data_IF_079666493104
#
_entry.id   IF_079666493104
#
_cell.length_a   1.000
_cell.length_b   1.000
_cell.length_c   1.000
_cell.angle_alpha   90.00
_cell.angle_beta   90.00
_cell.angle_gamma   90.00
#
_symmetry.space_group_name_H-M   'P 1'
#
loop_
_entity.id
_entity.type
_entity.pdbx_description
1 polymer ?
#
# COMPACT_ATOMS: atom_id res chain seq x y z
N UNK A 1 -6.91 -4.84 14.72
CA UNK A 1 -5.71 -5.29 13.67
C UNK A 1 -5.58 -4.12 12.55
N UNK A 2 -6.83 -4.18 11.71
CA UNK A 2 -6.63 -3.51 10.68
C UNK A 2 -6.71 -2.22 10.75
N UNK A 3 -7.64 -1.31 11.54
CA UNK A 3 -7.17 -0.11 11.87
C UNK A 3 -5.69 0.51 12.31
N UNK A 4 -5.45 -0.84 13.22
CA UNK A 4 -3.77 0.07 13.75
C UNK A 4 -2.87 0.02 12.77
N UNK A 5 -2.97 -1.15 11.99
CA UNK A 5 -2.32 -0.98 10.38
C UNK A 5 -2.77 0.40 9.63
N UNK A 6 -3.99 0.49 9.01
CA UNK A 6 -4.28 1.88 8.87
C UNK A 6 -3.69 3.01 8.99
N UNK A 7 -3.81 3.27 10.35
CA UNK A 7 -3.30 4.53 11.51
C UNK A 7 -1.63 4.57 11.29
N UNK A 8 -1.11 3.42 11.35
CA UNK A 8 0.60 3.22 10.99
C UNK A 8 0.67 3.66 9.79
N UNK A 9 -0.09 3.28 8.82
CA UNK A 9 0.13 3.71 7.24
C UNK A 9 0.24 4.91 7.27
N UNK A 10 -0.65 5.87 7.81
CA UNK A 10 -1.09 7.28 7.98
C UNK A 10 0.14 7.98 8.64
N UNK A 11 0.42 7.33 9.63
CA UNK A 11 1.28 8.08 10.59
C UNK A 11 3.14 8.20 10.30
N UNK A 12 2.90 6.74 9.46
CA UNK A 12 4.26 6.63 8.34
C UNK A 12 4.51 7.87 7.07
N UNK A 13 2.94 7.78 6.29
CA UNK A 13 3.15 8.37 5.46
C UNK A 13 3.24 10.08 5.48
N UNK A 14 2.71 10.41 6.84
CA UNK A 14 2.52 12.09 7.27
C UNK A 14 4.02 12.29 7.57
N UNK A 15 5.50 11.20 7.89
CA UNK A 15 6.29 11.63 8.26
C UNK A 15 6.86 11.94 7.41
N UNK A 16 7.02 10.57 6.49
CA UNK A 16 7.63 10.83 5.14
C UNK A 16 7.12 12.09 4.48
N UNK A 17 5.88 12.45 4.32
CA UNK A 17 5.56 13.78 3.42
C UNK A 17 6.04 14.69 3.92
N UNK A 18 6.10 15.15 5.34
CA UNK A 18 6.54 16.45 5.64
C UNK A 18 8.38 16.38 5.35
N UNK A 19 9.26 14.93 5.63
CA UNK A 19 10.28 14.92 5.20
C UNK A 19 10.41 15.36 3.68
N UNK A 20 9.70 15.07 2.89
CA UNK A 20 10.25 15.36 1.32
C UNK A 20 9.45 16.86 1.22
N UNK A 21 8.27 17.48 1.93
CA UNK A 21 7.91 18.97 1.72
C UNK A 21 9.49 19.63 2.87
N UNK A 22 9.84 19.42 3.46
CA UNK A 22 11.58 19.91 4.04
C UNK A 22 12.21 20.18 3.45
N UNK A 23 12.66 19.25 2.39
CA UNK A 23 13.63 18.81 1.73
C UNK A 23 13.26 19.75 0.18
N UNK A 24 11.90 19.43 -0.42
CA UNK A 24 11.51 20.42 -1.37
C UNK A 24 11.55 21.67 -1.20
N UNK A 25 10.92 22.57 0.10
CA UNK A 25 11.12 23.89 0.25
C UNK A 25 12.43 24.21 0.90
N UNK A 26 13.94 23.31 0.95
CA UNK A 26 14.74 24.15 0.94
C UNK A 26 15.19 24.31 -0.36
N UNK A 27 15.05 22.97 -0.94
CA UNK A 27 15.65 23.15 -2.82
C UNK A 27 14.85 24.44 -3.52
N UNK A 28 13.37 24.91 -3.28
CA UNK A 28 12.80 25.80 -3.84
C UNK A 28 13.63 27.37 -3.56
N UNK A 29 14.06 27.39 -2.39
CA UNK A 29 14.70 28.62 -1.51
C UNK A 29 16.31 28.83 -2.07
N UNK A 30 16.88 27.48 -3.10
CA UNK A 30 18.55 28.15 -3.37
C UNK A 30 18.16 28.04 -4.57
N UNK A 31 17.14 28.97 -5.40
CA UNK A 31 16.88 28.63 -7.05
C UNK A 31 17.67 27.83 -7.86
N UNK A 32 16.62 26.59 -7.77
CA UNK A 32 16.88 25.49 -8.59
C UNK A 32 15.70 24.87 -9.45
N UNK A 33 15.97 24.12 -10.13
CA UNK A 33 15.48 23.72 -11.70
C UNK A 33 14.03 23.14 -10.86
N UNK A 34 13.02 23.89 -11.14
CA UNK A 34 11.61 23.50 -10.74
C UNK A 34 11.38 21.83 -11.60
N UNK A 35 12.14 21.37 -12.31
CA UNK A 35 12.11 19.81 -13.08
C UNK A 35 12.53 18.99 -11.66
N UNK A 36 13.87 19.18 -11.23
CA UNK A 36 14.05 18.92 -9.90
C UNK A 36 13.43 18.38 -8.78
N UNK A 37 12.98 19.59 -8.36
CA UNK A 37 12.00 19.80 -6.95
C UNK A 37 10.94 18.86 -7.37
N UNK A 38 9.86 18.93 -8.23
CA UNK A 38 8.84 17.85 -9.33
C UNK A 38 9.50 16.38 -9.14
N UNK A 39 10.68 16.09 -9.53
CA UNK A 39 11.12 14.97 -9.78
C UNK A 39 11.49 14.05 -7.71
N UNK A 40 12.01 15.52 -6.99
CA UNK A 40 11.89 14.68 -5.78
C UNK A 40 10.64 14.63 -4.81
N UNK A 41 9.99 15.29 -5.29
CA UNK A 41 8.64 15.57 -4.73
C UNK A 41 7.52 14.19 -5.08
N UNK A 42 7.56 13.71 -6.22
CA UNK A 42 7.63 12.48 -7.22
C UNK A 42 8.28 11.22 -6.56
N UNK A 43 9.49 11.06 -6.03
CA UNK A 43 10.21 9.68 -5.87
C UNK A 43 9.37 9.94 -4.25
N UNK A 44 9.48 10.79 -3.48
CA UNK A 44 8.91 10.58 -1.98
C UNK A 44 7.55 10.47 -1.86
N UNK A 45 6.83 11.09 -2.92
CA UNK A 45 5.05 10.37 -2.51
C UNK A 45 5.22 9.17 -2.85
N UNK A 46 5.89 9.03 -4.04
CA UNK A 46 5.66 7.33 -4.85
C UNK A 46 6.04 6.17 -3.64
N UNK A 47 7.63 6.69 -3.35
CA UNK A 47 8.14 5.57 -2.13
C UNK A 47 7.78 6.10 -1.05
N UNK A 48 7.23 6.77 -0.50
CA UNK A 48 6.61 7.41 0.41
C UNK A 48 5.16 6.67 0.97
N UNK A 49 4.53 6.30 -0.31
CA UNK A 49 2.97 5.10 -0.25
C UNK A 49 3.28 3.80 -0.14
N UNK A 50 4.64 3.37 -0.85
CA UNK A 50 4.93 2.17 -0.80
C UNK A 50 5.72 2.01 0.81
N UNK A 51 6.39 2.58 1.19
CA UNK A 51 6.78 2.50 2.29
C UNK A 51 6.21 2.20 3.64
N UNK A 52 5.06 3.19 3.32
CA UNK A 52 3.95 3.48 4.43
C UNK A 52 2.65 2.28 4.23
N UNK A 53 2.92 1.36 3.07
CA UNK A 53 2.06 0.37 3.04
C UNK A 53 2.58 -0.81 3.74
N UNK A 54 3.96 -0.92 3.52
CA UNK A 54 4.92 -2.03 4.24
C UNK A 54 4.76 -1.77 5.60
N UNK A 55 5.25 -0.67 6.27
CA UNK A 55 4.86 -0.71 7.74
C UNK A 55 3.30 -0.78 8.09
N UNK A 56 2.30 -0.21 7.45
CA UNK A 56 0.43 -0.43 7.66
C UNK A 56 0.53 -2.16 7.72
N UNK A 57 0.74 -2.40 6.27
CA UNK A 57 0.37 -3.87 6.50
C UNK A 57 1.17 -5.06 7.27
N UNK A 58 2.85 -4.45 7.95
CA UNK A 58 3.45 -5.08 8.45
C UNK A 58 2.51 -5.20 10.12
N UNK A 59 2.05 -3.65 10.83
CA UNK A 59 1.49 -3.78 12.00
C UNK A 59 0.25 -4.32 11.99
N UNK A 60 -0.59 -4.18 11.09
CA UNK A 60 -1.43 -5.24 10.98
C UNK A 60 -1.80 -6.59 11.38
N UNK A 61 -0.69 -7.08 10.27
CA UNK A 61 -0.74 -8.75 10.63
C UNK A 61 0.27 -9.25 11.64
N UNK A 62 1.07 -8.22 12.25
CA UNK A 62 1.88 -8.70 13.40
C UNK A 62 0.97 -8.94 14.26
N UNK A 63 -0.12 -7.70 14.63
CA UNK A 63 -1.46 -7.35 15.89
C UNK A 63 -2.54 -8.56 15.74
N UNK A 64 -2.82 -8.51 14.59
CA UNK A 64 -3.52 -9.72 14.26
C UNK A 64 -2.91 -11.28 14.79
N UNK A 65 -1.61 -11.46 14.97
CA UNK A 65 -0.83 -12.49 15.01
C UNK A 65 -0.79 -13.85 14.50
N UNK A 66 -0.82 -13.62 13.02
CA UNK A 66 -1.50 -14.20 12.05
C UNK A 66 0.47 -14.90 11.54
N UNK A 67 0.59 -15.76 11.37
CA UNK A 67 1.78 -16.95 11.20
C UNK A 67 1.87 -17.49 9.68
N UNK A 68 0.77 -17.45 9.13
CA UNK A 68 0.65 -18.47 7.43
C UNK A 68 0.85 -16.48 6.65
N UNK A 69 1.60 -16.93 5.70
CA UNK A 69 1.71 -15.66 5.07
C UNK A 69 0.32 -15.59 3.85
N UNK A 70 -0.27 -16.22 3.46
CA UNK A 70 -1.58 -16.11 2.68
C UNK A 70 -2.42 -14.76 3.54
N UNK A 71 -3.15 -14.99 4.78
CA UNK A 71 -3.60 -14.46 6.15
C UNK A 71 -3.25 -13.16 5.64
N UNK A 72 -1.85 -13.11 6.13
CA UNK A 72 -1.05 -12.16 6.50
C UNK A 72 -0.90 -10.85 5.71
N UNK A 73 -0.88 -11.09 4.42
CA UNK A 73 -0.98 -10.65 2.93
C UNK A 73 -2.17 -9.97 2.90
N UNK A 74 -3.40 -10.86 2.91
CA UNK A 74 -4.68 -9.93 3.10
C UNK A 74 -4.81 -9.26 3.53
N UNK A 75 -4.11 -9.65 5.27
CA UNK A 75 -4.38 -8.32 6.45
C UNK A 75 -3.97 -7.23 5.65
N UNK A 76 -2.76 -7.42 5.36
CA UNK A 76 -2.14 -6.00 4.54
C UNK A 76 -2.75 -5.07 4.25
N UNK A 77 -3.45 -6.05 2.77
CA UNK A 77 -4.21 -5.48 2.02
C UNK A 77 -5.80 -4.80 1.88
N UNK A 78 -6.13 -5.96 3.12
CA UNK A 78 -7.11 -5.20 4.12
C UNK A 78 -7.08 -3.67 4.10
N UNK A 79 -5.78 -3.67 5.10
CA UNK A 79 -5.54 -2.37 5.86
C UNK A 79 -5.18 -1.39 4.99
N UNK A 80 -4.99 -1.88 4.09
CA UNK A 80 -4.22 -0.62 2.94
C UNK A 80 -5.62 0.04 2.33
N UNK A 81 -6.80 -0.88 2.08
CA UNK A 81 -8.08 -0.86 1.23
C UNK A 81 -8.76 0.39 2.67
N UNK A 82 -8.72 -0.32 3.83
CA UNK A 82 -9.29 0.78 4.76
C UNK A 82 -8.56 2.01 5.07
N UNK A 83 -7.30 2.48 4.78
CA UNK A 83 -6.80 3.94 5.02
C UNK A 83 -7.07 4.93 3.57
N UNK A 84 -8.10 4.28 2.47
CA UNK A 84 -8.03 4.83 1.27
C UNK A 84 -8.80 5.90 1.87
N UNK A 85 -10.11 5.12 2.52
CA UNK A 85 -11.62 6.39 2.49
C UNK A 85 -11.03 7.18 3.48
N UNK A 86 -9.74 7.16 4.59
CA UNK A 86 -9.27 8.15 5.23
C UNK A 86 -8.88 8.45 4.92
N UNK A 87 -7.61 8.40 3.83
CA UNK A 87 -7.36 9.28 2.78
C UNK A 87 -8.04 10.67 2.03
N UNK A 88 -9.07 9.69 1.46
CA UNK A 88 -10.21 10.81 0.83
C UNK A 88 -10.91 11.53 1.56
N UNK A 89 -11.24 11.29 3.16
CA UNK A 89 -11.78 11.91 4.14
C UNK A 89 -11.06 13.28 4.50
N UNK A 90 -9.83 13.03 4.76
CA UNK A 90 -8.52 14.08 5.20
C UNK A 90 -8.33 14.77 3.84
N UNK A 91 -8.42 14.50 2.78
CA UNK A 91 -8.27 15.23 1.70
C UNK A 91 -9.24 15.91 1.35
N UNK A 92 -10.74 15.98 1.59
CA UNK A 92 -11.81 16.54 1.58
C UNK A 92 -11.63 17.86 2.56
N UNK A 93 -11.07 17.78 3.80
CA UNK A 93 -10.62 18.50 4.74
C UNK A 93 -9.80 19.58 4.10
N UNK A 94 -9.23 19.53 3.57
CA UNK A 94 -8.18 20.15 3.51
C UNK A 94 -6.45 19.71 3.72
N UNK A 95 -6.83 18.59 4.05
CA UNK A 95 -5.29 18.05 4.84
C UNK A 95 -4.09 17.69 4.36
N UNK A 96 -4.60 17.44 2.56
CA UNK A 96 -4.10 16.33 1.50
C UNK A 96 -2.39 16.86 1.41
N UNK A 97 -2.36 17.92 1.73
CA UNK A 97 -1.03 18.80 1.54
C UNK A 97 0.36 18.55 2.53
N UNK A 98 -0.27 17.93 3.71
CA UNK A 98 0.52 17.26 4.79
C UNK A 98 0.93 16.06 4.27
N UNK A 99 0.62 15.54 3.42
CA UNK A 99 0.96 14.18 3.63
C UNK A 99 2.03 13.83 1.98
N UNK A 100 2.12 15.01 1.71
CA UNK A 100 2.89 14.74 -0.05
C UNK A 100 2.12 14.82 -1.04
N UNK A 101 2.88 15.41 -1.95
CA UNK A 101 2.31 15.98 -3.57
C UNK A 101 1.23 14.88 -4.13
N UNK A 102 1.30 13.42 -3.71
CA UNK A 102 0.60 12.59 -4.55
C UNK A 102 -0.58 12.27 -3.94
N UNK A 103 -1.43 12.68 -2.73
CA UNK A 103 -2.66 12.84 -1.96
C UNK A 103 -3.26 14.68 -3.01
N UNK A 104 -2.13 15.46 -2.98
CA UNK A 104 -2.88 16.52 -4.15
C UNK A 104 -3.73 15.89 -5.54
N UNK A 105 -3.15 14.88 -5.74
CA UNK A 105 -3.74 14.35 -7.63
C UNK A 105 -5.18 13.69 -6.50
N UNK A 106 -5.62 13.21 -5.64
CA UNK A 106 -6.64 12.66 -5.33
C UNK A 106 -7.96 14.03 -4.79
N UNK A 107 -6.69 15.21 -4.30
CA UNK A 107 -8.36 16.29 -4.12
C UNK A 107 -8.26 17.25 -4.95
N UNK A 108 -7.32 17.15 -6.29
CA UNK A 108 -7.10 18.11 -7.26
C UNK A 108 -8.01 17.67 -8.12
N UNK A 109 -9.10 16.56 -8.15
CA UNK A 109 -9.32 16.57 -9.62
C UNK A 109 -10.35 17.39 -9.70
N UNK A 110 -10.05 18.87 -10.78
CA UNK A 110 -10.89 19.55 -10.92
C UNK A 110 -12.02 19.49 -11.23
N UNK A 111 -12.67 20.22 -10.94
CA UNK A 111 -14.59 20.20 -10.92
C UNK A 111 -15.07 20.40 -12.76
N UNK A 112 -15.13 19.58 -13.38
CA UNK A 112 -15.50 19.85 -14.56
C UNK A 112 -16.13 20.60 -15.12
N UNK A 113 -15.78 22.06 -15.54
CA UNK A 113 -16.34 22.87 -16.10
C UNK A 113 -16.76 23.02 -17.49
N UNK A 114 -17.98 22.52 -17.89
CA UNK A 114 -17.80 22.32 -19.05
C UNK A 114 -17.90 24.04 -20.07
N UNK A 115 -18.22 25.18 -19.04
CA UNK A 115 -18.12 26.43 -19.59
C UNK A 115 -16.69 27.48 -20.06
N UNK A 116 -15.61 26.68 -19.40
CA UNK A 116 -14.46 26.82 -19.40
C UNK A 116 -13.40 26.32 -20.46
N UNK A 117 -12.81 27.57 -21.11
CA UNK A 117 -12.17 26.95 -22.38
C UNK A 117 -10.96 26.03 -21.92
N UNK A 118 -10.71 24.97 -23.10
CA UNK A 118 -9.84 23.82 -22.73
C UNK A 118 -8.86 24.43 -22.95
N UNK A 119 -8.15 24.00 -21.40
CA UNK A 119 -5.91 24.88 -21.41
C UNK A 119 -5.61 23.35 -21.64
N UNK A 120 -5.00 23.01 -22.27
CA UNK A 120 -4.25 21.71 -22.93
C UNK A 120 -2.88 21.64 -21.60
N UNK A 121 -2.33 22.50 -21.14
CA UNK A 121 -1.60 22.17 -19.72
C UNK A 121 -2.19 22.08 -18.65
N UNK A 122 -2.98 22.50 -18.27
CA UNK A 122 -4.19 22.06 -17.13
C UNK A 122 -4.37 20.72 -17.18
N UNK A 123 -4.93 20.31 -18.95
CA UNK A 123 -5.13 18.62 -18.24
C UNK A 123 -4.10 18.06 -18.64
N UNK A 124 -3.17 18.15 -19.28
CA UNK A 124 -1.56 17.29 -19.32
C UNK A 124 -1.54 17.11 -17.76
N UNK A 125 -1.33 18.32 -16.99
CA UNK A 125 -0.83 18.65 -15.48
C UNK A 125 -2.10 17.28 -14.79
N UNK A 126 -3.03 17.09 -14.90
CA UNK A 126 -4.29 16.74 -14.30
C UNK A 126 -3.84 15.40 -14.47
N UNK A 127 -3.91 15.13 -16.13
CA UNK A 127 -3.86 13.60 -15.87
C UNK A 127 -2.48 13.17 -15.79
N UNK A 128 -1.20 13.42 -15.59
CA UNK A 128 -0.02 13.22 -14.96
C UNK A 128 0.09 12.97 -13.36
N UNK A 129 -1.07 13.65 -13.16
CA UNK A 129 -0.96 14.05 -11.39
C UNK A 129 -2.01 12.95 -11.02
N UNK A 130 -3.14 12.34 -11.59
CA UNK A 130 -4.10 11.34 -11.51
C UNK A 130 -2.86 9.77 -11.71
N UNK A 131 -2.40 9.86 -13.15
CA UNK A 131 -1.42 8.52 -13.26
C UNK A 131 -0.34 8.09 -12.16
N UNK A 132 0.03 9.32 -11.70
CA UNK A 132 1.05 9.17 -10.36
C UNK A 132 0.69 9.06 -8.88
N UNK A 133 -0.13 9.49 -9.14
CA UNK A 133 -1.39 8.84 -7.57
C UNK A 133 -2.00 7.30 -7.89
N UNK A 134 -2.66 7.27 -8.96
CA UNK A 134 -2.67 5.79 -9.35
C UNK A 134 -1.33 4.74 -8.60
N UNK A 135 -0.24 4.84 -9.54
CA UNK A 135 0.69 4.55 -9.53
C UNK A 135 1.14 4.48 -7.73
N UNK A 136 1.10 5.60 -7.11
CA UNK A 136 1.07 5.21 -5.60
C UNK A 136 0.07 4.71 -4.86
N UNK A 137 -0.98 4.45 -5.21
CA UNK A 137 -2.07 3.64 -4.39
C UNK A 137 -1.90 2.43 -5.01
N UNK A 138 -1.30 1.87 -5.91
CA UNK A 138 -0.66 0.83 -6.16
C UNK A 138 0.31 0.18 -5.46
N UNK A 139 1.64 0.86 -5.36
CA UNK A 139 2.63 0.43 -4.86
C UNK A 139 2.08 0.63 -3.19
N UNK A 140 1.21 1.42 -2.79
CA UNK A 140 1.16 1.29 -1.07
C UNK A 140 0.41 -0.01 -1.35
N UNK A 141 -0.43 -0.34 -1.91
CA UNK A 141 -1.41 -1.85 -1.69
C UNK A 141 -0.10 -3.05 -1.69
N UNK A 142 1.00 -2.90 -2.92
CA UNK A 142 2.01 -3.83 -3.06
C UNK A 142 3.03 -3.64 -2.00
N UNK A 143 3.38 -2.64 -1.12
CA UNK A 143 3.87 -2.63 0.15
C UNK A 143 3.29 -3.48 1.66
N UNK A 144 1.99 -2.69 1.44
CA UNK A 144 1.30 -3.30 2.46
C UNK A 144 1.33 -5.14 2.25
N UNK A 145 1.28 -5.77 0.94
CA UNK A 145 0.68 -7.11 0.70
C UNK A 145 2.44 -7.39 1.38
N UNK A 146 3.30 -6.89 1.00
CA UNK A 146 4.62 -7.12 1.11
C UNK A 146 5.03 -7.15 2.64
N UNK A 147 4.12 -5.70 3.48
CA UNK A 147 4.51 -5.59 4.71
C UNK A 147 3.53 -6.78 5.62
N UNK A 148 2.58 -7.61 5.22
CA UNK A 148 1.43 -8.39 5.90
C UNK A 148 2.48 -9.89 5.68
N UNK A 149 3.48 -10.13 4.37
CA UNK A 149 4.33 -11.30 4.58
C UNK A 149 5.05 -11.30 5.60
N UNK A 150 5.90 -10.29 5.39
CA UNK A 150 7.05 -10.20 6.41
C UNK A 150 6.78 -10.16 8.09
N UNK A 151 5.19 -10.17 8.44
CA UNK A 151 4.93 -10.27 9.71
C UNK A 151 4.93 -11.65 9.66
N UNK A 152 4.32 -12.20 8.68
CA UNK A 152 4.06 -13.68 9.38
C UNK A 152 5.17 -14.79 9.41
N UNK A 153 6.39 -14.22 8.97
CA UNK A 153 7.75 -14.96 9.31
C UNK A 153 7.74 -15.94 8.53
N UNK A 154 7.12 -16.58 7.54
CA UNK A 154 7.22 -17.54 6.56
C UNK A 154 8.69 -16.68 5.25
N UNK A 155 9.16 -17.60 5.19
CA UNK A 155 9.99 -17.59 4.05
C UNK A 155 9.75 -18.06 2.88
N UNK A 156 9.14 -16.36 1.81
CA UNK A 156 9.39 -16.47 0.18
C UNK A 156 10.00 -17.88 -0.27
N UNK A 157 9.94 -18.90 -0.10
CA UNK A 157 10.64 -20.27 -0.85
C UNK A 157 9.64 -21.07 -1.45
N UNK A 158 9.43 -21.32 -3.06
CA UNK A 158 8.62 -21.95 -3.41
C UNK A 158 8.86 -23.59 -3.20
N UNK A 159 10.27 -24.31 -2.67
CA UNK A 159 10.35 -24.95 -2.47
C UNK A 159 9.49 -25.19 -0.91
N UNK A 160 8.85 -24.64 -0.31
CA UNK A 160 8.06 -24.69 1.21
C UNK A 160 6.88 -25.28 1.06
N UNK A 161 6.24 -24.55 0.08
CA UNK A 161 4.87 -24.94 -0.48
C UNK A 161 4.90 -26.55 -1.27
N UNK A 162 6.09 -26.78 -1.84
CA UNK A 162 6.09 -28.13 -2.58
C UNK A 162 5.85 -29.09 -1.60
N UNK A 163 7.15 -28.68 -0.34
CA UNK A 163 6.60 -29.98 0.94
C UNK A 163 5.44 -30.31 1.22
N UNK A 164 4.91 -29.36 1.48
CA UNK A 164 3.65 -29.01 2.11
C UNK A 164 2.63 -30.25 1.78
N UNK A 165 2.52 -29.67 0.46
CA UNK A 165 1.35 -30.72 -0.87
C UNK A 165 2.08 -32.11 -0.72
N UNK A 166 3.22 -32.29 -0.39
CA UNK A 166 3.75 -33.56 -0.77
C UNK A 166 2.89 -34.50 1.02
N UNK A 167 3.20 -33.41 2.01
CA UNK A 167 2.80 -34.42 3.41
C UNK A 167 1.83 -34.60 3.30
N UNK A 168 0.22 -33.64 2.42
CA UNK A 168 -0.96 -33.71 2.66
C UNK A 168 -1.49 -34.90 1.98
N UNK A 169 -0.77 -35.12 0.42
CA UNK A 169 -0.89 -36.57 -0.64
C UNK A 169 -0.15 -37.85 0.28
N UNK A 170 0.33 -38.03 1.15
CA UNK A 170 0.91 -38.88 1.72
C UNK A 170 -0.19 -39.20 3.04
N UNK A 171 -0.82 -38.25 3.56
CA UNK A 171 -1.51 -38.43 4.97
C UNK A 171 -2.68 -38.71 4.05
N UNK A 172 -2.96 -38.18 3.09
CA UNK A 172 -4.13 -38.61 2.33
C UNK A 172 -4.11 -39.82 1.67
N UNK A 173 -3.50 -40.32 1.53
CA UNK A 173 -2.48 -42.02 0.92
C UNK A 173 -3.01 -42.99 2.03
N UNK A 174 -2.68 -42.64 3.12
CA UNK A 174 -2.35 -43.22 4.55
C UNK A 174 -3.69 -43.65 5.20
N UNK A 175 -4.56 -42.63 4.95
CA UNK A 175 -6.09 -42.12 5.13
C UNK A 175 -6.91 -43.19 4.48
N UNK A 176 -6.77 -43.94 3.57
CA UNK A 176 -7.12 -44.97 2.78
C UNK A 176 -8.45 -46.01 3.24
N UNK A 177 -9.50 -45.68 2.24
CA UNK A 177 -10.82 -46.85 3.00
C UNK A 177 -10.38 -48.35 3.83
N UNK A 178 -9.25 -49.05 2.83
CA UNK A 178 -9.32 -50.42 3.92
C UNK A 178 -9.52 -50.66 5.37
N UNK A 179 -8.90 -49.45 6.09
CA UNK A 179 -9.14 -49.34 7.54
C UNK A 179 -10.47 -49.48 8.23
N UNK A 180 -11.69 -48.41 7.34
CA UNK A 180 -13.35 -48.72 7.64
C UNK A 180 -13.36 -50.18 7.56
N UNK A 181 -13.27 -51.11 6.90
CA UNK A 181 -13.34 -52.15 6.55
C UNK A 181 -13.22 -53.51 7.69
N UNK A 182 -11.68 -53.65 8.27
CA UNK A 182 -11.61 -54.30 9.41
C UNK A 182 -12.68 -53.86 10.60
N UNK A 183 -12.91 -53.28 10.69
CA UNK A 183 -13.67 -52.77 12.21
C UNK A 183 -15.18 -52.88 12.46
N UNK A 184 -15.69 -53.99 11.37
CA UNK A 184 -17.25 -54.32 11.33
C UNK A 184 -16.98 -56.04 11.33
N UNK A 185 -16.62 -56.44 12.09
CA UNK A 185 -16.70 -58.09 12.08
C UNK A 185 -16.43 -58.22 13.60
#
# INVERSE_FOLDING_TARGET
AVWVGALTALAVGLIIGLIGFALGANEAARYVDWKKVRLIGAIFAVGGAFFAGVAGGWAASRIAGIRRSEPAMLHGAISWLVTLPILLALAGLGLSGHWGGWYGGIASIPAFNPAAAPDPDLAEATRNNALATAVALLLGLVGSVIGGWMASGEPMTFTHYRKRDRVVDVRGAAASPRDLREGRA
#
